data_IF_847396552081
#
_entry.id   IF_847396552081
#
_cell.length_a   1.000
_cell.length_b   1.000
_cell.length_c   1.000
_cell.angle_alpha   90.00
_cell.angle_beta   90.00
_cell.angle_gamma   90.00
#
_symmetry.space_group_name_H-M   'P 1'
#
loop_
_entity.id
_entity.type
_entity.pdbx_description
1 polymer ?
#
# COMPACT_ATOMS: atom_id res chain seq x y z
N UNK A 1 0.82 2.82 13.31
CA UNK A 1 1.55 2.77 11.68
C UNK A 1 1.08 2.88 10.80
N UNK A 2 -0.16 3.42 10.41
CA UNK A 2 -0.82 3.60 8.94
C UNK A 2 -0.06 4.84 9.02
N UNK A 3 -0.18 5.80 9.49
CA UNK A 3 0.38 7.15 9.00
C UNK A 3 1.67 7.54 8.80
N UNK A 4 2.77 6.63 9.49
CA UNK A 4 3.76 6.47 9.14
C UNK A 4 4.71 5.43 7.92
N UNK A 5 3.66 4.88 7.81
CA UNK A 5 4.12 4.07 6.12
C UNK A 5 3.24 5.18 5.41
N UNK A 6 2.07 6.00 5.38
CA UNK A 6 1.98 6.56 4.66
C UNK A 6 2.73 7.68 4.05
N UNK A 7 3.06 8.31 4.96
CA UNK A 7 4.30 9.33 5.40
C UNK A 7 5.49 9.28 4.62
N UNK A 8 6.47 7.62 4.67
CA UNK A 8 7.10 6.88 4.40
C UNK A 8 7.28 7.12 2.99
N UNK A 9 5.97 6.83 2.23
CA UNK A 9 5.32 6.24 0.86
C UNK A 9 4.88 7.67 -0.02
N UNK A 10 5.26 8.62 1.15
CA UNK A 10 4.92 10.61 0.68
C UNK A 10 3.75 10.52 0.01
N UNK A 11 2.58 9.91 0.63
CA UNK A 11 1.05 9.41 0.45
C UNK A 11 0.81 8.97 -1.10
N UNK A 12 1.22 8.24 -1.21
CA UNK A 12 1.31 7.57 -3.25
C UNK A 12 1.22 6.09 -2.65
N UNK A 13 0.63 5.62 -4.24
CA UNK A 13 0.75 4.40 -4.42
C UNK A 13 2.32 3.91 -4.65
N UNK A 14 2.74 2.96 -4.10
CA UNK A 14 4.33 2.51 -4.35
C UNK A 14 4.38 1.79 -5.52
N UNK A 15 2.99 1.17 -6.24
CA UNK A 15 3.04 0.43 -7.56
C UNK A 15 2.87 1.35 -8.60
N UNK A 16 1.69 2.60 -8.45
CA UNK A 16 1.18 3.46 -9.66
C UNK A 16 1.74 4.65 -9.52
N UNK A 17 2.20 5.23 -8.26
CA UNK A 17 2.40 6.78 -8.14
C UNK A 17 1.25 7.75 -7.88
N UNK A 18 -0.32 6.66 -7.92
CA UNK A 18 -1.61 7.40 -7.62
C UNK A 18 -1.34 8.11 -6.40
N UNK A 19 -2.05 9.21 -5.89
CA UNK A 19 -2.45 10.12 -5.08
C UNK A 19 -3.31 11.50 -4.46
N UNK A 20 -3.84 10.76 -3.49
CA UNK A 20 -5.06 11.85 -3.21
C UNK A 20 -4.71 13.56 -3.62
N UNK A 21 -3.43 13.67 -3.62
CA UNK A 21 -2.97 15.22 -3.75
C UNK A 21 -2.99 15.62 -4.96
N UNK A 22 -3.33 14.26 -6.01
CA UNK A 22 -3.65 15.07 -7.19
C UNK A 22 -4.81 14.45 -7.49
N UNK A 23 -5.64 13.66 -7.53
CA UNK A 23 -6.88 13.26 -7.37
C UNK A 23 -7.39 12.94 -5.90
N UNK A 24 -8.41 13.98 -5.63
CA UNK A 24 -9.00 13.63 -4.71
C UNK A 24 -10.13 12.49 -4.38
N UNK A 25 -10.10 11.39 -5.89
CA UNK A 25 -11.02 10.40 -5.71
C UNK A 25 -10.09 8.78 -5.66
N UNK A 26 -8.59 9.47 -5.26
CA UNK A 26 -8.25 8.01 -5.19
C UNK A 26 -7.82 7.67 -3.34
N UNK A 27 -8.22 6.76 -3.20
CA UNK A 27 -8.01 5.75 -1.44
C UNK A 27 -7.13 5.03 -1.71
N UNK A 28 -6.08 5.55 -0.81
CA UNK A 28 -4.85 4.69 -0.25
C UNK A 28 -5.30 3.54 0.93
N UNK A 29 -4.68 2.74 0.94
CA UNK A 29 -5.01 1.21 1.87
C UNK A 29 -2.97 1.40 2.21
N UNK A 30 -2.93 0.40 3.14
CA UNK A 30 -2.30 -0.13 3.68
C UNK A 30 -2.03 -1.59 3.51
N UNK A 31 -0.85 -2.29 2.87
CA UNK A 31 -1.07 -4.02 1.80
C UNK A 31 0.31 -4.15 2.55
N UNK A 32 0.20 -5.58 2.88
CA UNK A 32 1.35 -5.73 3.51
C UNK A 32 1.89 -6.91 2.06
N UNK A 33 3.38 -6.14 1.68
CA UNK A 33 3.93 -6.85 0.15
C UNK A 33 4.36 -8.05 0.49
N UNK A 34 4.31 -8.75 1.78
CA UNK A 34 4.23 -10.47 1.88
C UNK A 34 3.11 -10.71 2.50
N UNK A 35 2.06 -11.16 1.80
CA UNK A 35 0.78 -10.98 2.57
C UNK A 35 0.87 -12.01 3.53
N UNK A 36 -0.09 -11.56 4.54
CA UNK A 36 -0.27 -11.99 6.14
C UNK A 36 -0.69 -13.73 6.03
N UNK A 37 -1.12 -14.20 4.75
CA UNK A 37 -1.30 -15.33 4.17
C UNK A 37 -0.40 -16.20 4.21
N UNK A 38 0.58 -15.43 3.85
CA UNK A 38 1.88 -16.34 3.28
C UNK A 38 2.95 -15.91 4.08
N UNK A 39 2.34 -15.41 5.93
CA UNK A 39 3.24 -15.45 6.86
C UNK A 39 3.95 -14.09 7.03
N UNK A 40 3.77 -12.87 6.03
CA UNK A 40 3.93 -11.71 6.20
C UNK A 40 3.52 -11.04 7.33
N UNK A 41 4.76 -10.38 8.09
CA UNK A 41 4.47 -9.67 9.45
C UNK A 41 4.07 -8.53 9.32
N UNK A 42 3.24 -7.87 10.09
CA UNK A 42 2.52 -6.13 10.48
C UNK A 42 3.83 -6.02 10.94
N UNK A 43 5.26 -5.52 9.76
CA UNK A 43 5.94 -4.57 10.30
C UNK A 43 6.53 -3.55 9.04
N UNK A 44 6.94 -2.54 9.08
CA UNK A 44 6.92 -1.26 8.77
C UNK A 44 7.73 -1.38 7.48
N UNK A 45 8.62 -2.38 7.62
CA UNK A 45 9.60 -2.55 6.21
C UNK A 45 8.48 -3.60 5.38
N UNK A 46 7.46 -4.27 5.57
CA UNK A 46 6.27 -5.47 5.07
C UNK A 46 5.50 -4.82 4.82
N UNK A 47 4.90 -3.48 5.39
CA UNK A 47 4.09 -2.80 5.09
C UNK A 47 4.68 -1.68 3.50
N UNK A 48 3.30 -1.43 2.71
CA UNK A 48 3.38 -0.27 1.63
C UNK A 48 2.23 0.56 1.45
N UNK A 49 2.01 1.62 0.87
CA UNK A 49 0.64 2.17 0.51
C UNK A 49 0.10 1.75 -0.81
N UNK A 50 -0.70 1.23 -1.21
CA UNK A 50 -1.50 0.88 -2.25
C UNK A 50 -2.84 1.89 -2.64
N UNK A 51 -2.62 1.92 -4.15
CA UNK A 51 -4.34 2.85 -4.35
C UNK A 51 -4.96 1.49 -4.21
N UNK A 52 -6.33 2.18 -3.94
CA UNK A 52 -7.71 0.68 -4.38
C UNK A 52 -7.61 -0.36 -5.65
N UNK A 53 -6.97 0.37 -6.84
CA UNK A 53 -7.48 -0.45 -7.72
C UNK A 53 -6.12 -1.27 -7.51
N UNK A 54 -4.64 -1.05 -7.37
CA UNK A 54 -3.11 -1.50 -7.18
C UNK A 54 -3.62 -2.71 -6.29
N UNK A 55 -4.07 -2.05 -4.94
CA UNK A 55 -4.23 -3.25 -4.05
C UNK A 55 -5.26 -4.32 -4.21
N UNK A 56 -6.57 -4.09 -4.82
CA UNK A 56 -7.22 -5.46 -5.36
C UNK A 56 -6.34 -5.93 -6.99
N UNK A 57 -5.96 -5.56 -7.58
CA UNK A 57 -5.17 -6.27 -8.71
C UNK A 57 -4.37 -7.12 -7.79
N UNK A 58 -3.51 -6.72 -6.80
CA UNK A 58 -2.35 -7.52 -5.59
C UNK A 58 -3.00 -8.46 -5.06
N UNK A 59 -3.98 -9.08 -4.48
CA UNK A 59 -4.67 -9.62 -3.79
C UNK A 59 -3.64 -10.24 -3.01
N UNK A 60 -3.40 -11.45 -2.92
CA UNK A 60 -2.47 -12.13 -2.19
C UNK A 60 -1.44 -12.69 -2.70
N UNK A 61 -0.97 -12.35 -4.08
CA UNK A 61 0.22 -12.33 -4.79
C UNK A 61 1.58 -11.91 -4.41
N UNK A 62 2.58 -12.71 -4.59
CA UNK A 62 3.68 -11.49 -3.97
C UNK A 62 4.49 -11.09 -5.45
N UNK A 63 4.43 -9.16 -5.04
CA UNK A 63 5.03 -8.75 -6.28
C UNK A 63 6.25 -7.88 -5.70
#
# INVERSE_FOLDING_TARGET
MRFQVMKRDNFRCCICGASPAKDPSIELHIDHIIPWSKGGETELDNLQTLCSKCNLGKGDILL
#
